data_IF_327138133533
#
_entry.id   IF_327138133533
#
_cell.length_a   1.000
_cell.length_b   1.000
_cell.length_c   1.000
_cell.angle_alpha   90.00
_cell.angle_beta   90.00
_cell.angle_gamma   90.00
#
_symmetry.space_group_name_H-M   'P 1'
#
loop_
_entity.id
_entity.type
_entity.pdbx_description
1 polymer ?
#
# COMPACT_ATOMS: atom_id res chain seq x y z
N UNK A 1 21.11 -5.51 -15.83
CA UNK A 1 20.17 -6.19 -16.83
C UNK A 1 20.01 -4.68 -17.94
N UNK A 2 20.43 -4.84 -19.05
CA UNK A 2 20.20 -3.63 -19.99
C UNK A 2 18.44 -3.84 -20.90
N UNK A 3 17.67 -4.86 -21.16
CA UNK A 3 17.22 -4.71 -21.42
C UNK A 3 15.89 -5.18 -21.37
N UNK A 4 14.56 -4.77 -21.66
CA UNK A 4 13.03 -4.47 -21.20
C UNK A 4 12.48 -5.99 -21.27
N UNK A 5 12.99 -7.05 -21.66
CA UNK A 5 12.24 -8.26 -21.68
C UNK A 5 12.99 -9.16 -20.87
N UNK A 6 13.70 -8.65 -19.76
CA UNK A 6 14.59 -9.63 -18.67
C UNK A 6 13.76 -10.22 -17.67
N UNK A 7 13.89 -11.75 -17.55
CA UNK A 7 13.09 -12.36 -16.78
C UNK A 7 13.80 -12.73 -15.07
N UNK A 8 13.06 -12.33 -14.35
CA UNK A 8 14.04 -13.26 -13.20
C UNK A 8 14.38 -14.51 -13.12
N UNK A 9 15.57 -14.23 -13.17
CA UNK A 9 16.66 -15.47 -12.79
C UNK A 9 17.34 -16.14 -11.93
N UNK A 10 17.32 -15.47 -10.60
CA UNK A 10 18.01 -15.60 -9.19
C UNK A 10 17.09 -16.76 -8.80
N UNK A 11 15.70 -16.65 -8.56
CA UNK A 11 14.76 -17.54 -7.71
C UNK A 11 14.06 -18.80 -8.06
N UNK A 12 14.27 -19.31 -9.01
CA UNK A 12 13.97 -20.65 -9.69
C UNK A 12 13.29 -21.77 -8.93
N UNK A 13 12.00 -22.02 -8.70
CA UNK A 13 11.63 -22.85 -7.91
C UNK A 13 12.39 -24.21 -8.01
N UNK A 14 12.81 -25.22 -7.28
CA UNK A 14 13.70 -26.20 -7.28
C UNK A 14 12.86 -27.40 -7.74
N UNK A 15 12.92 -28.32 -9.46
CA UNK A 15 12.29 -28.45 -9.98
C UNK A 15 11.96 -30.08 -9.39
N UNK A 16 13.17 -30.67 -8.37
CA UNK A 16 12.62 -31.73 -7.50
C UNK A 16 11.59 -31.82 -6.36
N UNK A 17 10.96 -30.20 -6.03
CA UNK A 17 10.17 -29.84 -4.99
C UNK A 17 8.39 -30.16 -5.97
N UNK A 18 8.46 -29.72 -7.27
CA UNK A 18 7.86 -29.69 -8.21
C UNK A 18 6.66 -30.87 -8.13
N UNK A 19 7.52 -32.13 -8.03
CA UNK A 19 7.50 -33.41 -8.29
C UNK A 19 7.03 -34.37 -7.19
N UNK A 20 7.45 -33.70 -5.96
CA UNK A 20 7.35 -34.11 -4.50
C UNK A 20 6.02 -34.47 -4.03
N UNK A 21 6.18 -34.75 -2.91
CA UNK A 21 5.18 -35.06 -2.02
C UNK A 21 4.69 -33.75 -1.35
N UNK A 22 3.25 -33.76 -0.83
CA UNK A 22 3.06 -32.52 -0.86
C UNK A 22 3.37 -32.09 1.07
N UNK A 23 4.20 -33.47 1.69
CA UNK A 23 4.52 -33.09 2.93
C UNK A 23 6.05 -32.45 2.67
N UNK A 24 6.43 -32.61 1.00
CA UNK A 24 8.09 -31.95 0.83
C UNK A 24 7.75 -30.94 0.47
N UNK A 25 6.59 -30.64 -0.23
CA UNK A 25 6.64 -29.37 -0.55
C UNK A 25 6.44 -28.20 0.54
N UNK A 26 5.53 -28.94 1.35
CA UNK A 26 5.14 -28.45 3.24
C UNK A 26 6.50 -27.98 3.70
N UNK A 27 7.58 -28.77 3.87
CA UNK A 27 8.66 -28.63 4.53
C UNK A 27 9.21 -27.46 4.02
N UNK A 28 9.75 -28.15 2.76
CA UNK A 28 10.16 -26.68 1.38
C UNK A 28 9.53 -25.22 1.79
N UNK A 29 8.69 -25.30 1.76
CA UNK A 29 7.99 -24.19 2.00
C UNK A 29 8.19 -23.08 3.29
N UNK A 30 8.07 -24.40 4.12
CA UNK A 30 8.31 -23.47 6.12
C UNK A 30 9.55 -23.53 6.08
N UNK A 31 10.12 -24.14 5.61
CA UNK A 31 11.96 -23.39 5.27
C UNK A 31 12.30 -22.42 4.69
N UNK A 32 12.22 -22.17 3.60
CA UNK A 32 11.90 -21.09 2.85
C UNK A 32 11.26 -19.55 3.16
N UNK A 33 10.40 -20.03 3.73
CA UNK A 33 9.33 -19.10 4.41
C UNK A 33 10.21 -18.21 5.77
N UNK A 34 11.00 -19.52 6.44
CA UNK A 34 11.39 -18.85 7.74
C UNK A 34 12.36 -18.20 7.41
N UNK A 35 13.21 -18.62 6.24
CA UNK A 35 14.20 -17.70 5.92
C UNK A 35 13.95 -16.16 5.81
N UNK A 36 13.32 -16.07 4.92
CA UNK A 36 12.25 -14.84 4.22
C UNK A 36 11.77 -14.06 5.69
N UNK A 37 11.15 -15.06 6.29
CA UNK A 37 10.64 -14.16 7.73
C UNK A 37 12.04 -13.43 8.44
N UNK A 38 13.21 -14.60 8.67
CA UNK A 38 14.17 -13.92 9.40
C UNK A 38 14.88 -13.05 8.82
N UNK A 39 14.98 -12.85 7.21
CA UNK A 39 16.01 -12.19 6.31
C UNK A 39 15.44 -10.69 6.23
N UNK A 40 14.05 -10.38 6.12
CA UNK A 40 13.48 -9.70 5.25
C UNK A 40 12.41 -9.06 6.15
N UNK A 41 11.97 -9.46 7.47
CA UNK A 41 10.37 -9.24 8.08
C UNK A 41 11.10 -9.14 9.32
N UNK A 42 11.97 -10.11 10.83
CA UNK A 42 12.31 -9.40 11.48
C UNK A 42 13.51 -8.57 11.91
N UNK A 43 13.82 -7.87 11.77
CA UNK A 43 14.35 -6.48 12.38
C UNK A 43 14.83 -6.64 13.86
N UNK A 44 14.61 -7.63 14.74
CA UNK A 44 15.38 -7.98 15.79
C UNK A 44 16.41 -7.64 16.34
N UNK A 45 16.58 -6.26 16.66
CA UNK A 45 17.42 -6.19 17.89
C UNK A 45 16.66 -7.02 19.03
N UNK A 46 17.42 -7.33 20.25
CA UNK A 46 17.56 -8.33 21.07
C UNK A 46 17.27 -7.28 22.16
N UNK A 47 16.19 -6.74 22.15
CA UNK A 47 15.45 -5.86 23.62
C UNK A 47 14.64 -6.59 23.82
N UNK A 48 13.73 -7.26 25.15
CA UNK A 48 14.89 -6.90 25.75
C UNK A 48 14.36 -8.43 27.10
N UNK A 49 14.83 -8.57 28.33
CA UNK A 49 14.36 -9.47 29.49
C UNK A 49 12.82 -9.17 29.50
N UNK A 50 11.88 -10.22 29.05
CA UNK A 50 10.57 -10.40 30.26
C UNK A 50 11.06 -10.99 31.24
N UNK A 51 10.65 -9.01 32.45
CA UNK A 51 10.22 -9.08 33.28
C UNK A 51 9.03 -9.56 33.98
N UNK A 52 9.07 -10.55 34.60
CA UNK A 52 7.83 -11.18 35.29
C UNK A 52 6.97 -10.54 36.16
N UNK A 53 7.20 -9.03 36.17
CA UNK A 53 6.07 -8.27 36.51
C UNK A 53 5.84 -6.91 35.47
N UNK A 54 5.31 -7.73 34.61
CA UNK A 54 4.24 -6.80 33.81
C UNK A 54 3.23 -6.15 33.87
N UNK A 55 4.13 -4.80 33.78
CA UNK A 55 3.35 -3.26 34.37
C UNK A 55 2.52 -3.15 32.78
N UNK A 56 1.25 -3.61 32.93
CA UNK A 56 0.30 -3.59 31.31
C UNK A 56 0.10 -2.11 31.29
N UNK A 57 0.27 -0.87 32.48
CA UNK A 57 -0.28 0.42 31.86
C UNK A 57 1.09 1.18 31.46
N UNK A 58 2.05 0.40 31.16
CA UNK A 58 3.43 1.18 31.02
C UNK A 58 3.13 0.40 29.25
N UNK A 59 3.10 -1.12 29.23
CA UNK A 59 3.12 -1.70 28.09
C UNK A 59 1.93 -1.42 26.98
N UNK A 60 0.69 -0.74 27.66
CA UNK A 60 -0.33 0.25 27.03
C UNK A 60 -0.05 1.58 26.12
N UNK A 61 0.68 2.06 27.37
CA UNK A 61 1.43 3.30 27.11
C UNK A 61 2.65 3.26 26.03
N UNK A 62 3.46 2.50 25.75
CA UNK A 62 4.15 2.31 24.98
C UNK A 62 3.62 2.43 23.69
N UNK A 63 2.93 0.71 23.55
CA UNK A 63 2.34 0.18 22.33
C UNK A 63 1.67 1.36 21.81
N UNK A 64 0.91 2.32 22.24
CA UNK A 64 -0.40 3.94 21.78
C UNK A 64 0.82 4.70 21.00
N UNK A 65 1.99 4.92 22.37
CA UNK A 65 3.07 5.30 21.41
C UNK A 65 3.77 5.21 20.25
N UNK A 66 4.00 3.45 20.15
CA UNK A 66 4.56 3.25 19.20
C UNK A 66 3.67 3.37 17.75
N UNK A 67 2.63 2.68 17.89
CA UNK A 67 1.42 2.43 16.77
C UNK A 67 1.14 4.37 16.90
N UNK A 68 1.19 5.45 17.37
CA UNK A 68 0.83 6.63 16.74
C UNK A 68 2.18 7.14 16.04
N UNK A 69 3.66 7.13 16.69
CA UNK A 69 4.60 7.00 15.75
C UNK A 69 5.02 6.39 14.03
N UNK A 70 4.20 5.43 14.57
CA UNK A 70 3.89 4.51 13.29
C UNK A 70 3.37 5.13 12.15
N UNK A 71 2.14 5.91 12.38
CA UNK A 71 0.99 6.31 11.62
C UNK A 71 1.62 7.85 11.17
N UNK A 72 2.37 8.89 11.88
CA UNK A 72 2.96 9.98 11.71
C UNK A 72 4.10 9.45 10.72
N UNK A 73 4.96 8.26 11.06
CA UNK A 73 6.08 8.05 9.66
C UNK A 73 5.11 7.91 8.29
N UNK A 74 4.34 6.73 8.50
CA UNK A 74 3.97 6.16 7.62
C UNK A 74 2.67 7.72 6.42
N UNK A 75 2.57 8.69 7.25
CA UNK A 75 2.41 10.25 6.83
C UNK A 75 3.41 10.41 6.26
N UNK A 76 4.31 10.81 6.70
CA UNK A 76 5.82 11.56 5.78
C UNK A 76 6.45 10.74 5.02
N UNK A 77 6.52 9.50 5.37
CA UNK A 77 6.53 8.71 4.07
C UNK A 77 6.04 8.88 2.92
N UNK A 78 4.30 8.85 2.83
CA UNK A 78 4.02 9.37 2.11
C UNK A 78 3.88 10.97 1.16
N UNK A 79 4.19 11.58 2.51
CA UNK A 79 4.61 12.96 2.04
C UNK A 79 5.39 13.00 1.21
N UNK A 80 6.55 12.46 1.55
CA UNK A 80 7.83 12.48 0.68
C UNK A 80 8.04 11.57 -0.40
N UNK A 81 7.18 10.66 -0.78
CA UNK A 81 7.35 9.62 -1.66
C UNK A 81 8.64 8.81 -1.77
N UNK A 82 8.79 8.32 -0.41
CA UNK A 82 9.84 7.67 0.01
C UNK A 82 9.81 6.16 0.36
N UNK A 83 10.19 5.45 -1.22
CA UNK A 83 9.79 3.77 -1.32
C UNK A 83 10.32 2.99 0.10
N UNK A 84 11.73 3.47 0.00
CA UNK A 84 12.49 2.57 1.29
C UNK A 84 11.74 2.77 2.53
N UNK A 85 11.93 3.84 3.28
CA UNK A 85 10.77 4.00 4.74
C UNK A 85 9.65 3.36 4.21
N UNK A 86 8.77 3.34 2.99
CA UNK A 86 7.68 2.83 3.06
C UNK A 86 7.79 1.59 2.90
N UNK A 87 9.03 0.72 2.47
CA UNK A 87 9.03 -0.99 2.92
C UNK A 87 9.18 -1.23 4.24
N UNK A 88 9.60 -0.28 5.06
CA UNK A 88 10.31 -0.54 6.62
C UNK A 88 8.36 -0.69 7.31
N UNK A 89 7.67 0.26 6.60
CA UNK A 89 6.77 0.13 7.39
C UNK A 89 5.90 -0.63 6.66
N UNK A 90 5.96 -1.51 5.91
CA UNK A 90 5.30 -2.28 5.37
C UNK A 90 5.85 -4.11 6.06
N UNK A 91 7.14 -3.78 6.66
CA UNK A 91 7.49 -4.77 7.17
C UNK A 91 6.65 -5.06 8.72
N UNK A 92 6.99 -3.91 9.27
CA UNK A 92 5.82 -3.47 10.76
C UNK A 92 4.69 -4.01 10.40
N UNK A 93 3.72 -3.36 9.64
CA UNK A 93 2.85 -3.67 9.65
C UNK A 93 2.43 -5.21 9.16
N UNK A 94 3.06 -5.47 8.58
CA UNK A 94 2.89 -7.48 8.70
C UNK A 94 3.01 -7.96 10.00
N UNK A 95 4.30 -7.51 10.72
CA UNK A 95 3.21 -8.25 11.82
C UNK A 95 2.53 -8.15 13.07
N UNK A 96 1.89 -5.99 12.78
CA UNK A 96 0.75 -5.92 13.31
C UNK A 96 -0.73 -6.70 12.94
N UNK A 97 -0.67 -6.28 11.31
CA UNK A 97 -1.64 -7.51 10.80
C UNK A 97 -1.93 -8.97 10.93
N UNK A 98 -0.70 -9.56 11.29
CA UNK A 98 -0.89 -10.88 11.62
C UNK A 98 -1.14 -11.04 13.14
N UNK A 99 -0.51 -10.41 13.69
CA UNK A 99 -1.02 -10.34 15.46
C UNK A 99 -2.44 -10.28 15.17
N UNK A 100 -2.91 -9.22 14.48
CA UNK A 100 -4.55 -8.65 15.03
C UNK A 100 -5.28 -9.56 14.24
N UNK A 101 -4.82 -11.30 13.74
CA UNK A 101 -5.81 -11.89 13.37
C UNK A 101 -6.98 -11.55 12.52
N UNK A 102 -7.83 -10.41 12.70
CA UNK A 102 -9.25 -10.17 11.76
C UNK A 102 -8.72 -9.18 10.14
N UNK A 103 -7.20 -9.11 10.76
CA UNK A 103 -6.76 -8.32 9.21
C UNK A 103 -5.72 -8.55 8.26
N UNK A 104 -6.12 -10.27 8.24
CA UNK A 104 -5.11 -11.08 7.37
C UNK A 104 -4.97 -10.50 6.24
N UNK A 105 -5.97 -9.88 5.55
CA UNK A 105 -5.88 -9.47 4.02
C UNK A 105 -4.97 -8.59 3.87
N UNK A 106 -4.76 -7.81 4.51
CA UNK A 106 -3.89 -6.87 4.59
C UNK A 106 -2.10 -7.50 5.54
N UNK A 107 -1.90 -8.48 6.17
CA UNK A 107 -0.83 -8.94 5.87
C UNK A 107 -0.66 -9.97 4.85
N UNK A 108 -1.18 -10.13 3.93
CA UNK A 108 -1.01 -11.21 2.76
C UNK A 108 -0.25 -10.00 1.94
N UNK A 109 -1.34 -8.64 1.93
CA UNK A 109 -0.90 -7.40 0.50
C UNK A 109 0.55 -7.15 1.15
N UNK A 110 1.28 -7.17 2.65
CA UNK A 110 2.30 -6.60 2.48
C UNK A 110 3.01 -7.76 2.41
N UNK A 111 3.08 -8.63 2.78
CA UNK A 111 3.99 -10.10 2.18
C UNK A 111 4.39 -9.81 1.36
N UNK A 112 3.34 -10.02 -0.01
CA UNK A 112 3.38 -9.90 -1.39
C UNK A 112 3.76 -8.45 -1.74
N UNK A 113 4.11 -7.58 -1.45
CA UNK A 113 4.61 -6.42 -1.96
C UNK A 113 6.37 -6.63 -1.42
N UNK A 114 6.43 -6.89 0.05
CA UNK A 114 8.00 -7.12 0.58
C UNK A 114 8.62 -8.30 0.06
N UNK A 115 7.84 -9.50 -0.80
CA UNK A 115 8.32 -10.51 -1.72
C UNK A 115 8.41 -10.47 -2.87
N UNK A 116 7.75 -9.00 -3.49
CA UNK A 116 8.13 -8.34 -4.97
C UNK A 116 9.50 -7.55 -4.70
N UNK A 117 9.25 -7.08 -4.00
CA UNK A 117 10.27 -5.91 -3.61
C UNK A 117 11.94 -6.78 -3.37
N UNK A 118 11.81 -7.54 -2.71
CA UNK A 118 13.33 -8.08 -2.26
C UNK A 118 13.73 -9.56 -2.61
N UNK A 119 12.64 -10.48 -3.24
CA UNK A 119 12.86 -11.61 -3.89
C UNK A 119 12.58 -11.84 -5.62
N UNK A 120 11.02 -11.73 -5.71
CA UNK A 120 10.71 -12.13 -7.07
C UNK A 120 10.81 -10.96 -7.89
N UNK A 121 10.86 -9.80 -8.00
CA UNK A 121 11.17 -9.34 -9.32
C UNK A 121 12.49 -8.76 -9.41
N UNK A 122 12.45 -8.05 -10.44
CA UNK A 122 14.45 -8.05 -10.58
C UNK A 122 14.69 -6.77 -10.35
N UNK A 123 16.05 -6.32 -10.37
CA UNK A 123 16.34 -5.27 -9.71
C UNK A 123 16.12 -4.06 -10.15
N UNK A 124 15.37 -3.79 -11.25
CA UNK A 124 15.26 -2.68 -11.96
C UNK A 124 12.99 -2.55 -11.93
N UNK A 125 12.49 -3.60 -11.91
CA UNK A 125 10.89 -3.54 -11.64
C UNK A 125 10.94 -3.71 -10.16
N UNK A 126 11.75 -4.37 -9.33
CA UNK A 126 11.89 -3.71 -7.24
C UNK A 126 11.70 -2.63 -7.56
N UNK A 127 13.13 -1.70 -7.96
CA UNK A 127 13.45 -0.37 -7.71
C UNK A 127 11.67 0.95 -8.37
N UNK A 128 11.72 -0.04 -9.40
CA UNK A 128 10.03 1.08 -10.08
C UNK A 128 9.15 0.60 -9.67
N UNK A 129 8.87 -0.38 -8.50
CA UNK A 129 7.70 -1.03 -7.76
C UNK A 129 7.81 -0.08 -6.61
N UNK A 130 8.50 -0.71 -6.24
CA UNK A 130 8.94 0.54 -4.75
C UNK A 130 9.04 2.11 -4.88
N UNK A 131 9.41 2.45 -5.29
CA UNK A 131 8.99 3.88 -5.74
C UNK A 131 7.62 4.38 -6.60
N UNK A 132 7.08 3.38 -6.76
CA UNK A 132 5.90 3.69 -7.64
C UNK A 132 4.58 3.56 -6.77
N UNK A 133 4.90 3.32 -5.34
CA UNK A 133 3.67 3.55 -4.14
C UNK A 133 3.19 4.73 -4.28
N UNK A 134 4.11 5.64 -4.87
CA UNK A 134 3.60 7.43 -4.61
C UNK A 134 3.78 7.65 -5.86
N UNK A 135 2.88 9.31 -5.93
CA UNK A 135 2.58 9.66 -7.15
C UNK A 135 2.49 10.87 -6.95
N UNK A 136 2.80 12.20 -7.58
CA UNK A 136 3.28 13.50 -7.36
C UNK A 136 2.69 14.18 -8.19
N UNK A 137 1.29 14.23 -8.66
CA UNK A 137 0.61 14.97 -10.00
C UNK A 137 0.50 16.32 -9.30
N UNK A 138 1.39 17.43 -8.54
CA UNK A 138 1.24 18.52 -8.24
C UNK A 138 2.57 19.27 -8.76
N UNK A 139 3.45 18.13 -8.85
CA UNK A 139 4.83 18.93 -8.51
C UNK A 139 4.88 19.27 -7.30
N UNK A 140 6.42 19.67 -7.22
CA UNK A 140 7.27 20.05 -6.12
C UNK A 140 7.25 19.14 -4.54
N UNK A 141 8.53 19.23 -4.06
CA UNK A 141 8.42 18.99 -2.83
C UNK A 141 7.59 18.64 -1.50
N UNK A 142 7.30 17.07 -1.03
CA UNK A 142 6.19 17.08 0.03
C UNK A 142 4.53 16.63 -1.09
N UNK A 143 4.09 16.87 -2.17
CA UNK A 143 3.08 16.89 -2.70
C UNK A 143 2.85 15.23 -3.12
N UNK A 144 3.67 14.55 -2.67
CA UNK A 144 3.57 13.31 -3.20
C UNK A 144 2.45 12.75 -2.22
N UNK A 145 1.36 11.77 -3.26
CA UNK A 145 0.45 10.82 -2.60
C UNK A 145 0.46 9.95 -3.08
N UNK A 146 -0.15 8.73 -1.91
CA UNK A 146 -0.17 7.21 -1.97
C UNK A 146 -0.90 6.94 -3.12
N UNK A 147 -0.11 6.36 -4.40
CA UNK A 147 -1.02 5.88 -5.84
C UNK A 147 -2.05 5.26 -5.74
N UNK A 148 -2.20 4.75 -4.50
CA UNK A 148 -4.14 3.81 -4.21
C UNK A 148 -4.93 5.05 -4.48
N UNK A 149 -4.69 5.79 -3.57
CA UNK A 149 -5.61 7.24 -3.37
C UNK A 149 -5.56 7.70 -4.43
N UNK A 150 -4.39 8.01 -5.15
CA UNK A 150 -4.11 8.34 -6.79
C UNK A 150 -5.86 8.00 -7.29
N UNK A 151 -5.23 6.60 -7.42
CA UNK A 151 -6.53 5.80 -8.02
C UNK A 151 -7.78 6.24 -8.16
N UNK A 152 -7.86 5.95 -6.63
CA UNK A 152 -9.37 6.14 -6.09
C UNK A 152 -9.86 7.59 -6.92
N UNK A 153 -9.33 8.79 -6.57
CA UNK A 153 -9.42 10.14 -7.07
C UNK A 153 -9.98 9.76 -8.04
N UNK A 154 -9.54 9.40 -9.48
CA UNK A 154 -9.37 9.15 -10.55
C UNK A 154 -10.47 8.50 -11.02
N UNK A 155 -10.51 7.18 -10.41
CA UNK A 155 -11.75 6.43 -10.66
C UNK A 155 -13.13 7.24 -10.41
N UNK A 156 -13.34 7.78 -9.02
CA UNK A 156 -14.24 8.88 -8.55
C UNK A 156 -14.52 10.13 -9.57
N UNK A 157 -13.58 10.75 -10.16
CA UNK A 157 -13.84 12.00 -11.31
C UNK A 157 -14.67 11.27 -12.56
N UNK A 158 -13.78 9.82 -13.06
CA UNK A 158 -14.15 9.07 -14.20
C UNK A 158 -15.87 8.44 -13.93
N UNK A 159 -16.36 8.34 -12.80
CA UNK A 159 -17.84 7.72 -12.35
C UNK A 159 -18.26 9.00 -12.16
N UNK A 160 -18.24 9.99 -12.33
CA UNK A 160 -18.68 11.23 -11.87
C UNK A 160 -19.24 11.95 -13.32
N UNK A 161 -18.38 12.20 -13.55
CA UNK A 161 -18.15 12.20 -15.51
C UNK A 161 -19.26 11.64 -16.30
N UNK A 162 -18.90 10.34 -16.34
CA UNK A 162 -19.62 9.22 -16.79
C UNK A 162 -21.63 9.14 -16.41
N UNK A 163 -21.43 9.25 -15.07
CA UNK A 163 -22.78 9.40 -14.43
C UNK A 163 -23.46 10.86 -15.31
N UNK A 164 -22.91 11.70 -15.07
CA UNK A 164 -23.65 12.76 -16.11
C UNK A 164 -23.89 13.21 -17.44
N UNK A 165 -23.16 11.68 -18.30
CA UNK A 165 -23.69 11.63 -19.49
C UNK A 165 -25.04 11.47 -19.89
N UNK A 166 -25.64 11.07 -18.52
CA UNK A 166 -27.18 10.61 -18.97
C UNK A 166 -26.80 9.36 -19.92
N UNK A 167 -28.20 9.14 -20.91
CA UNK A 167 -28.31 8.11 -21.89
C UNK A 167 -27.22 8.19 -22.83
N UNK A 168 -26.51 9.11 -23.12
CA UNK A 168 -25.08 8.87 -24.18
C UNK A 168 -23.79 8.43 -23.62
N UNK A 169 -24.20 6.88 -22.72
CA UNK A 169 -23.23 6.22 -22.28
C UNK A 169 -22.30 5.42 -23.77
N UNK A 170 -22.23 5.35 -24.42
CA UNK A 170 -21.29 4.78 -25.46
C UNK A 170 -19.83 4.26 -25.18
N UNK A 171 -18.99 3.54 -25.83
CA UNK A 171 -18.20 3.04 -25.45
C UNK A 171 -17.30 4.13 -26.08
N UNK A 172 -17.50 4.88 -27.33
CA UNK A 172 -16.49 5.95 -27.74
C UNK A 172 -16.88 7.10 -27.12
N UNK A 173 -17.84 7.33 -26.49
CA UNK A 173 -18.02 8.45 -25.68
C UNK A 173 -17.65 8.46 -24.58
N UNK A 174 -17.75 7.74 -23.40
CA UNK A 174 -16.99 7.23 -22.63
C UNK A 174 -15.05 7.97 -22.36
N UNK A 175 -15.04 6.63 -23.59
CA UNK A 175 -13.27 6.77 -24.11
C UNK A 175 -13.12 7.98 -24.15
N UNK A 176 -13.88 9.27 -25.15
CA UNK A 176 -13.56 10.38 -25.34
C UNK A 176 -13.65 11.28 -24.26
N UNK A 177 -14.07 11.06 -23.48
CA UNK A 177 -14.47 12.37 -21.99
C UNK A 177 -13.71 11.97 -21.10
N UNK A 178 -12.79 10.19 -21.19
CA UNK A 178 -12.21 9.48 -20.21
C UNK A 178 -10.50 10.63 -20.57
N UNK A 179 -11.03 10.50 -21.64
CA UNK A 179 -9.08 11.10 -22.01
C UNK A 179 -9.16 12.23 -22.02
N UNK A 180 -10.57 13.73 -21.60
CA UNK A 180 -10.87 14.49 -21.86
C UNK A 180 -10.64 14.97 -20.05
N UNK A 181 -10.65 13.89 -19.38
CA UNK A 181 -10.82 14.37 -17.77
C UNK A 181 -10.08 15.43 -16.85
N UNK A 182 -8.69 14.90 -17.27
CA UNK A 182 -7.86 15.62 -16.42
C UNK A 182 -8.08 17.48 -17.00
N UNK A 183 -8.20 18.05 -18.18
CA UNK A 183 -8.59 18.98 -18.79
C UNK A 183 -9.91 19.74 -18.42
N UNK A 184 -11.11 18.66 -18.02
CA UNK A 184 -11.91 18.96 -17.36
C UNK A 184 -11.91 19.12 -16.04
N UNK A 185 -11.09 18.57 -15.19
CA UNK A 185 -10.88 18.95 -13.64
C UNK A 185 -10.31 19.91 -13.69
N UNK A 186 -9.02 20.32 -14.51
CA UNK A 186 -8.41 21.91 -14.33
C UNK A 186 -9.19 22.64 -14.60
N UNK A 187 -10.32 23.22 -15.65
CA UNK A 187 -10.68 23.85 -16.02
C UNK A 187 -11.53 24.33 -14.42
N UNK A 188 -12.40 23.27 -13.89
CA UNK A 188 -13.15 22.92 -13.28
C UNK A 188 -12.53 23.91 -11.98
N UNK A 189 -11.35 23.39 -11.69
CA UNK A 189 -10.53 23.92 -10.45
C UNK A 189 -10.16 25.61 -10.59
N UNK A 190 -10.17 25.88 -11.47
CA UNK A 190 -9.57 27.33 -12.33
C UNK A 190 -10.95 28.08 -12.16
N UNK A 191 -11.67 27.51 -12.63
CA UNK A 191 -13.49 28.53 -12.33
C UNK A 191 -13.59 28.38 -10.73
N UNK A 192 -13.89 27.59 -10.56
CA UNK A 192 -13.83 27.45 -8.75
C UNK A 192 -13.05 28.43 -7.75
N UNK A 193 -11.95 28.53 -8.30
CA UNK A 193 -10.81 29.63 -7.92
C UNK A 193 -10.77 31.24 -8.32
N UNK A 194 -11.22 31.56 -9.62
CA UNK A 194 -11.92 32.67 -10.04
C UNK A 194 -13.00 33.49 -9.33
N UNK A 195 -13.67 32.27 -9.36
CA UNK A 195 -15.54 33.06 -9.23
C UNK A 195 -15.57 33.01 -7.27
N UNK A 196 -14.25 32.51 -6.48
CA UNK A 196 -14.44 32.78 -5.17
C UNK A 196 -15.34 30.92 -4.39
N UNK A 197 -15.66 30.32 -5.05
CA UNK A 197 -16.75 29.05 -4.88
C UNK A 197 -15.93 28.24 -3.66
N UNK A 198 -15.76 28.57 -2.19
CA UNK A 198 -15.66 27.71 -1.40
C UNK A 198 -15.25 26.31 -1.73
N UNK A 199 -14.89 25.52 -1.03
CA UNK A 199 -14.57 24.28 -1.33
C UNK A 199 -15.34 23.70 -0.15
N UNK A 200 -16.67 22.74 -0.32
CA UNK A 200 -17.29 21.88 0.95
C UNK A 200 -16.59 21.42 1.49
N UNK A 201 -16.52 22.19 2.84
CA UNK A 201 -15.66 20.52 3.70
C UNK A 201 -16.50 19.72 3.76
N UNK A 202 -16.68 18.35 2.76
CA UNK A 202 -17.59 17.01 3.39
C UNK A 202 -16.57 16.49 4.65
N UNK A 203 -17.41 16.97 5.87
CA UNK A 203 -16.58 15.86 6.82
C UNK A 203 -17.23 14.21 6.24
N UNK A 204 -16.60 13.12 6.06
CA UNK A 204 -17.16 11.74 6.25
C UNK A 204 -17.66 11.62 7.75
N UNK A 205 -19.10 11.91 8.27
CA UNK A 205 -19.59 11.46 9.21
C UNK A 205 -20.19 9.50 8.92
N UNK A 206 -19.28 9.28 10.03
CA UNK A 206 -19.34 7.89 9.54
C UNK A 206 -20.93 7.42 10.09
N UNK A 207 -22.23 6.97 9.79
CA UNK A 207 -22.69 6.68 10.14
C UNK A 207 -22.33 5.65 10.79
N UNK A 208 -22.44 5.46 12.41
CA UNK A 208 -22.60 4.61 13.18
C UNK A 208 -23.90 3.75 13.43
N UNK A 209 -24.08 2.70 12.67
CA UNK A 209 -24.83 1.61 12.85
C UNK A 209 -24.79 1.26 14.14
N UNK A 210 -25.78 1.99 15.27
CA UNK A 210 -25.87 1.16 16.61
C UNK A 210 -26.64 -0.27 16.22
N UNK A 211 -25.58 -1.23 16.59
CA UNK A 211 -26.62 -2.28 16.64
C UNK A 211 -26.97 -2.41 18.12
N UNK A 212 -28.42 -2.56 17.94
CA UNK A 212 -29.42 -2.92 19.23
C UNK A 212 -29.10 -4.49 19.41
N UNK A 213 -29.19 -4.48 21.19
CA UNK A 213 -28.96 -5.90 21.66
C UNK A 213 -29.42 -7.22 21.40
#
# INVERSE_FOLDING_TARGET
MSSVDDKPTIHEFPKDIIHGTDEQKKNYFDEVFGIFVQKYVLQIDPLTDYDVNDDHIKNYGLCTIFLKMLILQMKDTARKGDGERNLINQKFLLSVFKLLGSYSKYAIEMFVSIAQIECLLTPRLSQQFKWGFFVNWKGGTGNNIENDLAQEITNKLSKNIVQRMGPNKTLSSINKVSKAMSGISMIKEQFDKTVGVAKESVQHAIRRKMREA
#
